data_IF_616532394138
#
_entry.id   IF_616532394138
#
_cell.length_a   1.000
_cell.length_b   1.000
_cell.length_c   1.000
_cell.angle_alpha   90.00
_cell.angle_beta   90.00
_cell.angle_gamma   90.00
#
_symmetry.space_group_name_H-M   'P 1'
#
loop_
_entity.id
_entity.type
_entity.pdbx_description
1 polymer ?
#
# COMPACT_ATOMS: atom_id res chain seq x y z
N UNK A 1 22.46 11.97 -23.73
CA UNK A 1 22.19 14.11 -23.67
C UNK A 1 20.73 13.68 -22.50
N UNK A 2 21.34 13.89 -21.25
CA UNK A 2 20.41 13.67 -20.03
C UNK A 2 19.75 15.38 -20.12
N UNK A 3 18.31 15.05 -20.41
CA UNK A 3 17.50 16.31 -20.02
C UNK A 3 17.04 16.49 -18.43
N UNK A 4 18.13 16.87 -18.05
CA UNK A 4 17.78 17.58 -16.47
C UNK A 4 16.65 18.86 -16.71
N UNK A 5 14.89 17.92 -17.07
CA UNK A 5 14.46 18.99 -16.01
C UNK A 5 14.11 18.77 -14.89
N UNK A 6 15.23 19.53 -14.62
CA UNK A 6 15.49 20.10 -12.80
C UNK A 6 14.20 21.32 -12.81
N UNK A 7 13.26 21.01 -12.76
CA UNK A 7 12.46 22.53 -12.05
C UNK A 7 12.42 22.33 -10.81
N UNK A 8 13.45 23.61 -10.62
CA UNK A 8 13.95 23.82 -9.61
C UNK A 8 12.75 25.42 -9.34
N UNK A 9 11.65 24.64 -8.34
CA UNK A 9 11.10 25.52 -8.03
C UNK A 9 11.67 25.40 -6.74
N UNK A 10 11.99 26.78 -6.00
CA UNK A 10 12.49 26.67 -5.21
C UNK A 10 12.00 26.52 -3.66
N UNK A 11 11.30 24.53 -3.32
CA UNK A 11 10.50 24.16 -2.86
C UNK A 11 10.90 23.15 -2.06
N UNK A 12 10.74 23.42 -0.92
CA UNK A 12 11.37 21.86 0.32
C UNK A 12 10.86 20.49 -0.59
N UNK A 13 11.80 19.56 -0.44
CA UNK A 13 11.77 17.94 -1.25
C UNK A 13 10.66 17.86 -0.53
N UNK A 14 9.81 17.11 -0.75
CA UNK A 14 8.34 16.08 -0.31
C UNK A 14 8.88 15.62 0.13
N UNK A 15 8.63 14.96 1.13
CA UNK A 15 9.10 13.69 2.02
C UNK A 15 7.68 12.92 2.60
N UNK A 16 7.60 11.66 2.07
CA UNK A 16 6.76 10.62 2.43
C UNK A 16 7.36 9.65 2.68
N UNK A 17 6.25 9.36 3.87
CA UNK A 17 5.93 7.86 4.54
C UNK A 17 5.07 7.28 3.77
N UNK A 18 5.63 6.12 3.64
CA UNK A 18 4.90 4.66 3.67
C UNK A 18 4.75 3.77 4.29
N UNK A 19 3.67 3.55 5.26
CA UNK A 19 3.61 2.36 5.98
C UNK A 19 2.76 0.96 5.70
N UNK A 20 3.41 0.23 5.26
CA UNK A 20 2.60 -1.15 5.16
C UNK A 20 2.89 -2.32 6.39
N UNK A 21 2.32 -3.39 6.20
CA UNK A 21 2.35 -4.55 6.83
C UNK A 21 2.68 -5.48 5.20
N UNK A 22 3.22 -7.05 5.92
CA UNK A 22 3.36 -7.60 4.77
C UNK A 22 3.23 -8.80 5.70
N UNK A 23 2.69 -9.94 4.90
CA UNK A 23 2.58 -11.13 5.23
C UNK A 23 3.68 -11.98 4.70
N UNK A 24 3.42 -12.50 3.72
CA UNK A 24 4.66 -12.99 2.90
C UNK A 24 5.31 -12.44 1.63
N UNK A 25 5.56 -11.28 1.72
CA UNK A 25 6.16 -10.55 1.11
C UNK A 25 5.75 -9.27 -0.52
N UNK A 26 4.32 -9.76 -0.69
CA UNK A 26 3.76 -9.07 -1.62
C UNK A 26 3.67 -7.84 -2.02
N UNK A 27 3.23 -7.42 -0.16
CA UNK A 27 2.84 -5.62 0.00
C UNK A 27 4.29 -5.50 0.18
N UNK A 28 5.30 -5.31 0.80
CA UNK A 28 6.51 -5.24 0.41
C UNK A 28 7.30 -4.85 -0.60
N UNK A 29 7.00 -5.53 -1.88
CA UNK A 29 7.21 -6.01 -2.75
C UNK A 29 6.48 -4.58 -3.98
N UNK A 30 5.52 -4.31 -3.36
CA UNK A 30 4.28 -3.33 -3.79
C UNK A 30 4.84 -2.12 -3.44
N UNK A 31 5.62 -2.36 -1.77
CA UNK A 31 5.65 -0.67 -1.52
C UNK A 31 7.40 -0.51 -1.53
N UNK A 32 7.89 -1.39 -2.46
CA UNK A 32 9.35 -1.10 -3.09
C UNK A 32 9.09 -0.27 -4.04
N UNK A 33 8.39 -1.11 -4.87
CA UNK A 33 7.93 -0.98 -6.43
C UNK A 33 7.64 0.64 -6.43
N UNK A 34 6.67 1.19 -5.47
CA UNK A 34 6.39 2.36 -5.66
C UNK A 34 6.68 3.88 -5.30
N UNK A 35 7.99 3.12 -3.98
CA UNK A 35 8.61 4.06 -3.28
C UNK A 35 9.51 4.37 -4.48
N UNK A 36 9.84 3.54 -5.48
CA UNK A 36 10.88 3.98 -6.34
C UNK A 36 10.20 5.18 -7.65
N UNK A 37 8.67 5.48 -7.64
CA UNK A 37 8.05 5.68 -8.57
C UNK A 37 7.99 7.35 -7.68
N UNK A 38 7.72 7.34 -6.42
CA UNK A 38 7.40 8.32 -5.95
C UNK A 38 8.66 9.47 -6.09
N UNK A 39 8.59 10.84 -5.79
CA UNK A 39 9.09 11.96 -5.98
C UNK A 39 9.34 12.61 -4.53
N UNK A 40 10.63 12.96 -4.51
CA UNK A 40 11.06 13.33 -3.18
C UNK A 40 11.96 12.22 -2.58
N UNK A 41 11.82 12.31 -1.36
CA UNK A 41 12.06 11.01 -0.32
C UNK A 41 11.09 10.58 0.02
N UNK A 42 11.48 8.93 0.08
CA UNK A 42 10.49 8.39 0.72
C UNK A 42 10.88 6.91 1.62
N UNK A 43 10.77 7.22 2.67
CA UNK A 43 10.76 6.54 3.57
C UNK A 43 9.78 4.95 3.98
N UNK A 44 10.10 3.96 3.62
CA UNK A 44 9.19 2.59 4.02
C UNK A 44 9.63 2.06 5.51
N UNK A 45 8.25 1.94 5.86
CA UNK A 45 8.05 1.75 7.33
C UNK A 45 7.08 0.27 7.40
N UNK A 46 7.79 -0.64 7.72
CA UNK A 46 7.02 -2.20 8.18
C UNK A 46 6.27 -2.67 9.52
N UNK A 47 5.29 -1.93 10.01
CA UNK A 47 4.27 -1.79 10.88
C UNK A 47 4.51 -3.23 11.89
N UNK A 48 5.22 -4.09 11.15
CA UNK A 48 5.13 -5.53 12.22
C UNK A 48 6.37 -5.13 12.83
N UNK A 49 7.61 -4.53 12.55
CA UNK A 49 8.60 -4.10 12.72
C UNK A 49 8.55 -2.86 13.74
N UNK A 50 8.00 -1.87 13.17
CA UNK A 50 7.76 -0.17 13.93
C UNK A 50 6.33 -0.19 13.57
N UNK A 51 5.78 -0.27 15.23
CA UNK A 51 4.10 -0.28 15.37
C UNK A 51 3.74 1.12 15.14
N UNK A 52 4.77 1.77 15.64
CA UNK A 52 4.10 3.24 16.24
C UNK A 52 5.27 4.33 15.36
N UNK A 53 5.14 4.27 13.61
CA UNK A 53 6.21 5.09 13.76
C UNK A 53 5.78 6.76 13.84
N UNK A 54 6.88 7.15 13.60
CA UNK A 54 6.60 9.10 14.01
C UNK A 54 6.33 9.75 12.78
N UNK A 55 4.91 10.01 12.42
CA UNK A 55 4.59 10.95 11.11
C UNK A 55 4.75 12.10 11.14
N UNK A 56 5.88 13.02 11.93
CA UNK A 56 5.93 14.25 12.27
C UNK A 56 7.21 14.37 11.07
N UNK A 57 7.15 15.47 10.21
CA UNK A 57 7.97 16.04 9.32
C UNK A 57 7.60 15.09 8.25
N UNK A 58 6.11 14.57 7.83
CA UNK A 58 6.47 13.58 6.57
C UNK A 58 5.25 14.67 6.07
N UNK A 59 5.24 15.35 4.58
CA UNK A 59 4.09 16.03 4.03
C UNK A 59 2.90 14.81 3.37
N UNK A 60 3.77 13.85 3.24
CA UNK A 60 2.88 12.86 2.34
C UNK A 60 2.83 11.51 3.16
N UNK A 61 1.74 10.78 3.73
CA UNK A 61 1.67 9.42 4.12
C UNK A 61 1.00 8.43 2.98
N UNK A 62 1.67 7.38 2.80
CA UNK A 62 0.74 5.99 2.26
C UNK A 62 0.65 5.15 2.90
N UNK A 63 -0.22 4.33 2.92
CA UNK A 63 -0.22 3.17 3.92
C UNK A 63 -1.03 1.86 3.52
N UNK A 64 -0.47 1.42 3.28
CA UNK A 64 -0.64 -0.15 2.74
C UNK A 64 -0.75 -1.79 3.23
N UNK A 65 -1.25 -2.74 3.21
CA UNK A 65 -1.89 -4.08 3.46
C UNK A 65 -2.36 -5.01 2.79
N UNK A 66 -2.12 -6.14 3.16
CA UNK A 66 -2.38 -7.36 2.12
C UNK A 66 -4.00 -7.69 2.72
N UNK A 67 -4.88 -8.13 1.96
CA UNK A 67 -6.55 -8.88 2.32
C UNK A 67 -6.08 -10.27 2.45
N UNK A 68 -6.56 -10.80 3.34
CA UNK A 68 -6.93 -11.84 3.88
C UNK A 68 -8.31 -12.05 4.00
N UNK A 69 -8.70 -13.45 3.46
CA UNK A 69 -10.02 -13.62 4.06
C UNK A 69 -11.05 -12.13 4.04
N UNK A 70 -10.83 -11.70 3.12
CA UNK A 70 -11.51 -10.19 2.70
C UNK A 70 -11.37 -8.95 3.95
N UNK A 71 -10.43 -8.99 4.94
CA UNK A 71 -10.07 -8.43 5.37
C UNK A 71 -8.60 -7.33 5.54
N UNK A 72 -8.82 -6.75 5.61
CA UNK A 72 -7.34 -5.97 5.71
C UNK A 72 -6.47 -6.32 7.23
N UNK A 73 -5.38 -6.62 6.99
CA UNK A 73 -4.31 -6.81 8.50
C UNK A 73 -4.62 -6.39 9.63
N UNK A 74 -4.22 -6.89 10.70
CA UNK A 74 -5.00 -6.16 12.08
C UNK A 74 -3.91 -4.72 12.47
N UNK A 75 -2.54 -5.26 12.20
CA UNK A 75 -1.10 -3.85 12.12
C UNK A 75 -2.10 -2.90 11.58
N UNK A 76 -2.43 -2.78 10.23
CA UNK A 76 -2.83 -1.42 9.12
C UNK A 76 -4.31 -1.11 10.05
N UNK A 77 -5.12 -1.80 10.66
CA UNK A 77 -6.40 -1.17 10.79
C UNK A 77 -5.98 -0.44 12.35
N UNK A 78 -5.35 -1.04 12.79
CA UNK A 78 -4.40 -0.41 14.29
C UNK A 78 -4.32 0.90 14.25
N UNK A 79 -3.49 1.09 13.00
CA UNK A 79 -2.05 1.91 12.87
C UNK A 79 -3.27 3.22 12.32
N UNK A 80 -4.34 2.79 11.21
CA UNK A 80 -5.51 3.48 10.92
C UNK A 80 -5.87 4.22 12.21
N UNK A 81 -6.72 3.61 12.99
CA UNK A 81 -7.29 4.23 14.05
C UNK A 81 -6.63 4.63 14.81
N UNK A 82 -5.20 4.40 15.70
CA UNK A 82 -5.02 5.48 16.21
C UNK A 82 -4.25 6.71 15.49
N UNK A 83 -4.31 7.09 14.31
CA UNK A 83 -3.57 8.23 13.34
C UNK A 83 -4.44 8.32 12.71
N UNK A 84 -5.83 8.76 12.67
CA UNK A 84 -7.16 8.42 12.18
C UNK A 84 -7.06 10.32 11.42
N UNK A 85 -6.83 11.25 12.59
CA UNK A 85 -7.07 12.28 12.60
C UNK A 85 -5.87 13.18 12.09
N UNK A 86 -4.32 12.22 12.24
CA UNK A 86 -3.18 13.16 11.38
C UNK A 86 -3.20 12.28 10.13
N UNK A 87 -3.42 11.10 9.60
CA UNK A 87 -3.82 10.77 8.37
C UNK A 87 -5.06 11.60 7.44
N UNK A 88 -6.18 12.18 8.31
CA UNK A 88 -6.80 13.29 7.34
C UNK A 88 -6.23 14.48 7.06
N UNK A 89 -5.28 14.79 7.98
CA UNK A 89 -4.78 15.93 7.74
C UNK A 89 -3.66 16.03 6.50
N UNK A 90 -3.25 15.25 6.47
CA UNK A 90 -2.00 14.85 5.19
C UNK A 90 -2.48 14.36 3.47
N UNK A 91 -1.40 14.72 2.88
CA UNK A 91 -1.82 14.01 1.51
C UNK A 91 -1.28 12.23 1.99
N UNK A 92 -2.51 11.54 1.40
CA UNK A 92 -2.82 10.46 1.88
C UNK A 92 -3.11 10.13 1.06
N UNK A 93 -2.62 8.75 0.74
CA UNK A 93 -3.03 7.67 0.14
C UNK A 93 -2.85 6.17 0.29
N UNK A 94 -4.27 5.67 -0.33
CA UNK A 94 -4.38 4.03 0.29
C UNK A 94 -4.34 3.11 -0.33
N UNK A 95 -3.26 2.19 -0.52
CA UNK A 95 -3.74 0.67 -1.09
C UNK A 95 -3.98 -0.48 -0.26
N UNK A 96 -4.35 -1.20 -1.18
CA UNK A 96 -4.69 -3.21 -0.70
C UNK A 96 -3.47 -3.87 -1.96
N UNK A 97 -3.46 -5.03 -1.59
CA UNK A 97 -3.07 -6.43 -2.13
C UNK A 97 -3.83 -7.30 -1.60
N UNK A 98 -4.72 -7.45 -2.80
CA UNK A 98 -5.37 -8.98 -3.40
C UNK A 98 -5.51 -9.27 -4.76
N UNK A 99 -6.13 -10.36 -4.26
CA UNK A 99 -5.99 -11.38 -6.18
C UNK A 99 -7.30 -11.36 -6.62
N UNK A 100 -8.11 -10.28 -5.74
CA UNK A 100 -9.74 -10.06 -6.68
C UNK A 100 -9.24 -9.16 -7.40
N UNK A 101 -10.33 -9.09 -8.33
CA UNK A 101 -9.91 -7.75 -9.60
C UNK A 101 -11.24 -7.34 -9.46
N UNK A 102 -11.58 -6.20 -10.41
CA UNK A 102 -12.68 -5.42 -10.78
C UNK A 102 -13.54 -4.56 -9.48
N UNK A 103 -14.40 -4.90 -9.46
CA UNK A 103 -15.52 -4.66 -8.42
C UNK A 103 -15.35 -5.20 -7.06
N UNK A 104 -15.08 -6.65 -7.01
CA UNK A 104 -14.75 -6.83 -5.84
C UNK A 104 -13.28 -6.48 -5.37
N UNK A 105 -12.05 -6.51 -6.19
CA UNK A 105 -10.89 -5.38 -5.54
C UNK A 105 -11.55 -4.36 -5.21
N UNK A 106 -12.66 -3.42 -5.32
CA UNK A 106 -13.11 -2.24 -5.09
C UNK A 106 -13.57 -2.04 -3.68
N UNK A 107 -14.15 -3.25 -3.81
CA UNK A 107 -15.05 -3.26 -2.35
C UNK A 107 -14.03 -3.99 -1.12
N UNK A 108 -13.17 -4.80 -1.58
CA UNK A 108 -12.31 -4.95 -0.72
C UNK A 108 -11.62 -3.40 -0.02
N UNK A 109 -11.15 -2.78 -1.03
CA UNK A 109 -10.44 -1.60 -0.55
C UNK A 109 -11.19 -1.05 0.31
N UNK A 110 -12.70 -0.54 -0.14
CA UNK A 110 -13.43 0.01 0.30
C UNK A 110 -13.73 -0.42 1.49
N UNK A 111 -13.94 -1.66 2.46
CA UNK A 111 -14.09 -2.44 3.10
C UNK A 111 -12.54 -2.78 3.99
N UNK A 112 -11.51 -2.11 3.61
CA UNK A 112 -10.21 -2.02 4.40
C UNK A 112 -10.16 -0.74 5.11
N UNK A 113 -10.82 0.16 4.85
CA UNK A 113 -10.47 1.61 5.75
C UNK A 113 -11.36 2.21 5.67
N UNK A 114 -11.55 3.22 6.51
CA UNK A 114 -12.49 3.82 7.60
C UNK A 114 -13.37 5.02 5.99
N UNK A 115 -14.17 5.32 5.82
CA UNK A 115 -14.63 5.86 5.12
C UNK A 115 -14.20 7.52 5.14
N UNK A 116 -13.83 7.70 6.22
CA UNK A 116 -13.35 9.33 6.38
C UNK A 116 -11.50 9.60 5.58
N UNK A 117 -11.22 8.13 6.04
CA UNK A 117 -9.92 8.39 5.38
C UNK A 117 -10.08 7.84 3.58
N UNK A 118 -11.17 7.11 3.49
CA UNK A 118 -11.29 7.07 1.44
C UNK A 118 -11.88 8.45 0.70
N UNK A 119 -12.08 8.97 1.53
CA UNK A 119 -13.12 10.41 1.42
C UNK A 119 -11.61 11.09 1.09
N UNK A 120 -10.54 11.43 1.86
CA UNK A 120 -9.55 12.13 2.08
C UNK A 120 -8.70 12.33 0.91
N UNK A 121 -7.67 10.63 1.14
CA UNK A 121 -7.29 9.79 0.29
C UNK A 121 -6.85 10.72 -1.68
N UNK A 122 -6.20 11.24 -1.20
CA UNK A 122 -5.57 11.70 -2.66
C UNK A 122 -5.61 10.40 -4.14
N UNK A 123 -5.12 9.54 -3.60
CA UNK A 123 -4.75 8.29 -4.17
C UNK A 123 -5.57 6.91 -3.50
N UNK A 124 -6.15 6.00 -3.88
CA UNK A 124 -6.44 4.81 -3.70
C UNK A 124 -6.45 4.02 -4.57
N UNK A 125 -5.68 2.84 -4.51
CA UNK A 125 -5.95 1.86 -5.60
C UNK A 125 -5.88 0.35 -5.04
N UNK A 126 -5.76 -0.55 -5.78
CA UNK A 126 -5.13 -2.31 -5.46
C UNK A 126 -4.58 -2.19 -6.37
N UNK A 127 -3.07 -3.25 -5.72
CA UNK A 127 -2.03 -3.32 -6.66
C UNK A 127 -1.85 -4.91 -7.11
N UNK A 128 -3.21 -5.67 -6.94
CA UNK A 128 -2.98 -7.39 -7.27
C UNK A 128 -2.50 -7.82 -6.35
N UNK A 129 -1.71 -8.73 -6.55
CA UNK A 129 -1.10 -9.74 -5.06
C UNK A 129 -0.75 -11.12 -5.50
N UNK A 130 -0.04 -11.80 -4.55
CA UNK A 130 1.15 -13.18 -4.64
C UNK A 130 0.73 -13.98 -3.93
N UNK A 131 0.42 -14.96 -4.25
CA UNK A 131 0.27 -16.54 -3.37
C UNK A 131 1.56 -16.96 -3.58
N UNK A 132 2.47 -16.82 -2.43
CA UNK A 132 3.83 -17.63 -2.77
C UNK A 132 3.01 -19.05 -1.43
N UNK A 133 2.72 -19.39 -2.12
CA UNK A 133 2.31 -21.05 -1.78
C UNK A 133 3.52 -21.59 -0.62
N UNK A 134 5.15 -21.26 -1.30
CA UNK A 134 6.10 -22.20 -0.41
C UNK A 134 6.15 -21.62 0.23
N UNK A 135 6.25 -20.03 0.96
CA UNK A 135 6.39 -19.81 1.75
C UNK A 135 5.18 -19.68 2.96
N UNK A 136 3.88 -20.10 2.83
CA UNK A 136 3.06 -20.36 3.34
C UNK A 136 3.51 -20.77 4.32
N UNK A 137 2.39 -20.90 5.96
CA UNK A 137 2.29 -21.74 6.93
C UNK A 137 1.04 -23.22 6.39
N UNK A 138 1.32 -24.20 7.08
CA UNK A 138 0.11 -25.28 6.32
C UNK A 138 -1.22 -25.13 6.60
N UNK A 139 -2.14 -23.98 7.70
CA UNK A 139 -3.08 -23.61 7.60
C UNK A 139 -3.45 -22.75 6.27
N UNK A 140 -2.36 -21.23 6.15
CA UNK A 140 -2.32 -20.56 4.95
C UNK A 140 -2.55 -21.51 4.21
N UNK A 141 -1.45 -22.22 3.86
CA UNK A 141 -1.91 -22.97 2.02
C UNK A 141 -3.10 -23.81 2.03
N UNK A 142 -3.43 -24.42 3.34
CA UNK A 142 -4.92 -25.67 2.82
C UNK A 142 -5.93 -24.11 2.49
N UNK A 143 -6.12 -23.01 3.07
CA UNK A 143 -6.91 -22.24 2.77
C UNK A 143 -6.61 -21.49 1.25
N UNK A 144 -5.85 -21.46 1.12
CA UNK A 144 -5.63 -20.77 -0.58
C UNK A 144 -5.44 -21.99 -1.42
N UNK A 145 -5.18 -23.38 -1.10
CA UNK A 145 -5.88 -24.53 -2.34
C UNK A 145 -7.28 -24.52 -2.27
N UNK A 146 -8.21 -24.24 -0.85
CA UNK A 146 -9.76 -24.61 -0.66
C UNK A 146 -10.60 -23.40 -1.96
N UNK A 147 -9.56 -22.11 -1.71
CA UNK A 147 -10.27 -20.67 -2.46
C UNK A 147 -10.17 -20.32 -3.83
N UNK A 148 -8.58 -20.36 -3.85
CA UNK A 148 -7.59 -20.54 -5.01
C UNK A 148 -7.23 -21.58 -6.08
N UNK A 149 -8.02 -22.59 -5.44
CA UNK A 149 -7.88 -24.07 -6.10
C UNK A 149 -6.55 -23.77 -6.83
N UNK A 150 -5.65 -23.56 -6.36
CA UNK A 150 -4.15 -23.61 -6.50
C UNK A 150 -3.17 -24.11 -5.46
N UNK A 151 -1.95 -24.93 -6.02
CA UNK A 151 -0.93 -25.39 -5.20
C UNK A 151 0.13 -24.33 -5.41
N UNK A 152 0.43 -24.07 -6.47
CA UNK A 152 1.39 -23.49 -6.79
C UNK A 152 1.66 -21.67 -6.58
N UNK A 153 3.08 -21.44 -7.01
CA UNK A 153 3.03 -19.77 -6.33
C UNK A 153 2.54 -18.89 -7.76
N UNK A 154 1.59 -18.36 -7.32
CA UNK A 154 0.83 -17.21 -8.25
C UNK A 154 1.09 -15.83 -8.30
N UNK A 155 1.76 -15.03 -8.82
CA UNK A 155 2.23 -13.64 -8.91
C UNK A 155 1.36 -12.85 -9.98
N UNK A 156 0.90 -11.94 -9.83
CA UNK A 156 -0.35 -10.88 -10.09
C UNK A 156 -0.09 -9.52 -9.53
N UNK A 157 0.92 -8.97 -9.75
CA UNK A 157 1.25 -7.58 -9.26
C UNK A 157 1.00 -6.84 -10.51
N UNK A 158 -0.24 -5.83 -10.26
CA UNK A 158 -0.57 -4.80 -10.95
C UNK A 158 0.45 -3.32 -11.15
N UNK A 159 1.73 -3.25 -12.09
CA UNK A 159 2.69 -1.85 -11.93
C UNK A 159 2.00 -1.20 -12.93
N UNK A 160 1.09 -1.41 -13.73
CA UNK A 160 0.27 -0.11 -14.46
C UNK A 160 -0.42 0.55 -13.23
N UNK A 161 -1.20 0.03 -12.00
CA UNK A 161 -1.87 0.59 -11.04
C UNK A 161 -0.76 1.14 -10.25
N UNK A 162 0.05 0.60 -9.82
CA UNK A 162 1.09 1.37 -8.92
C UNK A 162 1.64 2.74 -9.86
N UNK A 163 1.73 2.52 -11.26
CA UNK A 163 2.56 3.77 -11.58
C UNK A 163 1.66 4.92 -11.64
N UNK A 164 -0.25 4.68 -11.65
CA UNK A 164 -1.22 5.52 -11.79
C UNK A 164 -1.01 6.26 -10.35
N UNK A 165 -1.07 5.29 -9.38
CA UNK A 165 -1.06 5.84 -8.09
C UNK A 165 0.07 6.78 -7.70
N UNK A 166 1.28 6.18 -7.94
CA UNK A 166 2.14 7.50 -8.03
C UNK A 166 2.33 8.93 -8.56
N UNK A 167 1.63 8.44 -9.73
CA UNK A 167 1.15 9.78 -10.62
C UNK A 167 0.78 11.08 -9.82
N UNK A 168 -0.84 10.35 -9.24
CA UNK A 168 -1.25 10.96 -8.77
C UNK A 168 -0.58 11.78 -7.13
N UNK A 169 0.18 10.70 -6.45
CA UNK A 169 0.88 11.20 -5.35
C UNK A 169 2.02 12.16 -5.34
N UNK A 170 2.22 12.69 -6.84
CA UNK A 170 3.36 13.45 -7.54
C UNK A 170 2.99 14.24 -7.89
N UNK A 171 1.42 14.71 -7.78
CA UNK A 171 0.92 15.53 -8.46
C UNK A 171 0.38 16.85 -7.22
N UNK A 172 0.96 17.96 -6.77
CA UNK A 172 0.48 18.86 -5.75
C UNK A 172 2.01 19.79 -5.78
#
# INVERSE_FOLDING_TARGET
MFDWVNVKRGGKRMRTILVYSSKYGCTEKCAEILAKKLSGETRLINLKKDKNPDLSGYDSVVVGGPIYIGKINKEVKSFCAKNLDLLKGRRLGLFICCMAEGEQAKGELDGAFRKELLETAIAKDYFGGEFMVTKMNPMDRLIVKKIAKTENNVSNILTDRIERFARLMNQG
#
